data_IF_861358551604
#
_entry.id   IF_861358551604
#
_cell.length_a   1.000
_cell.length_b   1.000
_cell.length_c   1.000
_cell.angle_alpha   90.00
_cell.angle_beta   90.00
_cell.angle_gamma   90.00
#
_symmetry.space_group_name_H-M   'P 1'
#
loop_
_entity.id
_entity.type
_entity.pdbx_description
1 polymer ?
#
# COMPACT_ATOMS: atom_id res chain seq x y z
N UNK A 1 22.36 9.30 25.14
CA UNK A 1 20.93 9.09 24.13
C UNK A 1 21.67 7.76 24.04
N UNK A 2 20.29 6.88 23.67
CA UNK A 2 20.59 4.96 24.04
C UNK A 2 20.63 4.50 22.46
N UNK A 3 21.00 3.48 22.55
CA UNK A 3 21.59 2.55 21.55
C UNK A 3 19.70 1.97 20.86
N UNK A 4 20.24 2.38 19.23
CA UNK A 4 18.73 1.78 18.90
C UNK A 4 18.75 0.76 17.84
N UNK A 5 18.09 -0.64 17.90
CA UNK A 5 18.39 -1.39 16.58
C UNK A 5 18.93 -1.04 15.05
N UNK A 6 19.51 -2.03 14.72
CA UNK A 6 20.64 -1.27 13.83
C UNK A 6 19.38 -1.45 12.00
N UNK A 7 18.66 -2.37 12.45
CA UNK A 7 17.72 -2.73 11.64
C UNK A 7 16.45 -1.82 11.41
N UNK A 8 15.99 -1.36 12.83
CA UNK A 8 14.60 -0.24 13.87
C UNK A 8 15.64 1.28 12.76
N UNK A 9 16.45 1.29 12.86
CA UNK A 9 17.17 2.78 12.42
C UNK A 9 17.37 2.38 10.87
N UNK A 10 17.97 1.20 10.27
CA UNK A 10 17.84 1.60 8.75
C UNK A 10 16.05 1.79 8.54
N UNK A 11 15.66 1.18 8.77
CA UNK A 11 13.71 1.14 8.46
C UNK A 11 13.76 2.78 8.47
N UNK A 12 13.55 3.53 9.71
CA UNK A 12 13.53 4.62 10.53
C UNK A 12 13.55 5.79 9.26
N UNK A 13 15.39 5.61 8.52
CA UNK A 13 16.02 6.21 7.76
C UNK A 13 15.07 5.71 6.09
N UNK A 14 14.81 5.31 5.75
CA UNK A 14 13.86 4.81 4.70
C UNK A 14 15.04 3.82 3.61
N UNK A 15 16.13 3.79 3.95
CA UNK A 15 17.27 2.94 3.88
C UNK A 15 16.44 1.29 3.08
N UNK A 16 15.39 0.62 3.67
CA UNK A 16 14.96 -0.67 3.46
C UNK A 16 13.93 -1.20 4.64
N UNK A 17 13.01 -1.97 4.17
CA UNK A 17 12.31 -2.37 5.75
C UNK A 17 12.65 -3.03 6.79
N UNK A 18 12.36 -3.61 7.84
CA UNK A 18 12.83 -3.98 8.30
C UNK A 18 13.34 -5.30 8.25
N UNK A 19 12.46 -5.97 7.47
CA UNK A 19 12.47 -7.49 7.49
C UNK A 19 14.38 -7.69 6.34
N UNK A 20 14.23 -6.58 5.50
CA UNK A 20 15.50 -6.70 4.65
C UNK A 20 16.32 -5.91 5.42
N UNK A 21 16.45 -5.30 6.38
CA UNK A 21 17.49 -4.87 6.66
C UNK A 21 18.02 -5.95 7.65
N UNK A 22 17.52 -7.08 8.29
CA UNK A 22 17.62 -8.37 8.65
C UNK A 22 18.66 -9.09 7.72
N UNK A 23 18.15 -9.36 6.73
CA UNK A 23 18.61 -9.90 5.88
C UNK A 23 20.06 -9.29 5.40
N UNK A 24 19.98 -8.05 5.38
CA UNK A 24 21.15 -7.46 4.56
C UNK A 24 22.58 -7.33 6.09
N UNK A 25 22.31 -7.56 7.04
CA UNK A 25 23.16 -7.15 7.92
C UNK A 25 23.59 -8.81 8.27
N UNK A 26 22.47 -9.78 8.22
CA UNK A 26 23.21 -11.30 8.21
C UNK A 26 23.89 -11.63 6.90
N UNK A 27 23.73 -10.96 5.74
CA UNK A 27 24.69 -11.31 4.45
C UNK A 27 26.05 -10.38 4.95
N UNK A 28 26.19 -9.57 6.17
CA UNK A 28 26.90 -8.79 5.54
C UNK A 28 27.00 -7.43 4.69
N UNK A 29 25.73 -7.08 3.93
CA UNK A 29 25.56 -6.06 3.03
C UNK A 29 25.78 -4.87 3.80
N UNK A 30 25.92 -4.69 5.46
CA UNK A 30 25.53 -3.51 5.84
C UNK A 30 26.83 -3.15 6.51
N UNK A 31 27.57 -1.93 6.15
CA UNK A 31 27.91 -1.48 6.84
C UNK A 31 28.06 -0.21 8.26
N UNK A 32 28.85 -0.15 9.70
CA UNK A 32 28.27 0.85 10.25
C UNK A 32 29.80 1.80 10.53
N UNK A 33 29.74 2.84 10.14
CA UNK A 33 30.85 3.74 10.23
C UNK A 33 32.08 3.16 8.96
N UNK A 34 32.10 2.39 8.46
CA UNK A 34 32.96 1.83 7.37
C UNK A 34 33.09 0.36 7.54
N UNK A 35 32.88 -0.21 9.47
CA UNK A 35 32.75 -1.51 9.24
C UNK A 35 31.45 -2.18 8.86
N UNK A 36 31.96 -3.60 8.70
CA UNK A 36 30.43 -4.33 8.26
C UNK A 36 30.22 -4.88 9.73
N UNK A 37 28.49 -4.93 9.30
CA UNK A 37 27.98 -5.73 10.52
C UNK A 37 26.90 -6.81 10.22
N UNK A 38 27.58 -8.31 10.47
CA UNK A 38 26.70 -9.34 10.29
C UNK A 38 25.83 -9.95 11.70
N UNK A 39 25.93 -9.38 12.82
CA UNK A 39 24.94 -9.75 14.01
C UNK A 39 23.60 -9.13 13.65
N UNK A 40 22.65 -10.09 13.84
CA UNK A 40 21.16 -9.58 14.15
C UNK A 40 21.08 -9.07 15.37
N UNK A 41 19.67 -8.21 15.18
CA UNK A 41 19.89 -7.72 16.85
C UNK A 41 20.79 -6.00 17.25
N UNK A 42 21.95 -6.17 16.72
CA UNK A 42 23.09 -4.84 16.86
C UNK A 42 22.28 -3.99 17.25
N UNK A 43 23.24 -3.34 18.18
CA UNK A 43 22.37 -1.90 18.69
C UNK A 43 23.42 -0.79 18.29
N UNK A 44 23.32 0.48 17.93
CA UNK A 44 24.24 1.06 17.53
C UNK A 44 23.60 2.64 17.67
N UNK A 45 24.20 3.89 18.49
CA UNK A 45 23.96 4.94 18.15
C UNK A 45 23.48 5.58 16.74
N UNK A 46 22.17 6.51 17.13
CA UNK A 46 21.48 7.19 15.66
C UNK A 46 22.21 7.77 14.81
N UNK A 47 23.39 8.59 15.68
CA UNK A 47 24.57 9.50 14.77
C UNK A 47 25.19 8.64 13.77
N UNK A 48 25.66 7.37 13.95
CA UNK A 48 26.77 6.56 13.23
C UNK A 48 26.03 5.73 12.12
N UNK A 49 26.72 6.63 10.76
CA UNK A 49 26.84 6.23 9.88
C UNK A 49 26.59 4.77 9.11
N UNK A 50 25.27 4.77 8.71
CA UNK A 50 25.23 3.27 7.90
C UNK A 50 25.07 3.39 6.31
N UNK A 51 25.99 2.76 5.81
CA UNK A 51 25.72 2.46 4.06
C UNK A 51 25.85 0.91 4.17
N UNK A 52 24.76 0.98 2.59
CA UNK A 52 24.99 -0.60 1.85
C UNK A 52 25.99 -0.38 1.09
N UNK A 53 26.08 -2.19 0.87
CA UNK A 53 27.01 -2.06 -0.45
C UNK A 53 26.50 -2.34 -1.63
N UNK A 54 27.57 -2.26 -2.40
CA UNK A 54 26.99 -2.62 -4.02
C UNK A 54 25.95 -3.76 -4.16
N UNK A 55 25.71 -5.19 -3.79
CA UNK A 55 25.11 -5.85 -3.75
C UNK A 55 24.22 -5.47 -2.78
N UNK A 56 23.83 -5.20 -2.17
CA UNK A 56 22.49 -4.70 -1.33
C UNK A 56 21.95 -3.46 -2.68
N UNK A 57 22.83 -2.88 -3.03
CA UNK A 57 22.19 -1.18 -3.68
C UNK A 57 21.48 -2.38 -5.12
N UNK A 58 22.39 -2.70 -5.49
CA UNK A 58 21.76 -3.48 -7.08
C UNK A 58 20.60 -4.72 -6.66
N UNK A 59 20.49 -5.33 -5.82
CA UNK A 59 19.24 -5.79 -5.00
C UNK A 59 18.00 -5.09 -5.09
N UNK A 60 18.63 -4.41 -4.57
CA UNK A 60 17.08 -2.89 -4.36
C UNK A 60 16.64 -2.70 -5.48
N UNK A 61 17.71 -2.11 -6.56
CA UNK A 61 17.50 -1.45 -7.72
C UNK A 61 16.14 -2.19 -8.89
N UNK A 62 16.75 -3.74 -8.37
CA UNK A 62 16.11 -4.97 -9.19
C UNK A 62 15.11 -5.07 -8.56
N UNK A 63 14.10 -5.02 -7.49
CA UNK A 63 12.65 -4.85 -6.80
C UNK A 63 11.65 -4.19 -7.62
N UNK A 64 10.51 -4.95 -7.82
CA UNK A 64 9.49 -4.52 -8.54
C UNK A 64 8.18 -3.96 -7.89
N UNK A 65 7.54 -3.04 -7.99
CA UNK A 65 6.57 -2.58 -7.64
C UNK A 65 5.29 -3.07 -8.80
N UNK A 66 4.33 -3.28 -8.35
CA UNK A 66 3.29 -3.77 -9.24
C UNK A 66 1.39 -3.37 -8.74
N UNK A 67 1.14 -2.92 -9.89
CA UNK A 67 -0.13 -2.32 -9.93
C UNK A 67 -1.45 -3.36 -10.33
N UNK A 68 -2.43 -3.41 -9.68
CA UNK A 68 -3.19 -4.71 -10.13
C UNK A 68 -4.43 -4.04 -9.94
N UNK A 69 -5.39 -4.07 -10.96
CA UNK A 69 -6.90 -3.84 -10.55
C UNK A 69 -7.79 -5.39 -9.92
N UNK A 70 -7.72 -4.96 -8.61
CA UNK A 70 -8.12 -5.89 -7.86
C UNK A 70 -9.73 -6.40 -8.06
N UNK A 71 -10.38 -7.24 -8.11
CA UNK A 71 -11.97 -7.69 -8.46
C UNK A 71 -12.37 -7.86 -7.31
N UNK A 72 -13.54 -7.62 -7.30
CA UNK A 72 -14.04 -8.15 -5.65
C UNK A 72 -14.24 -9.88 -5.55
N UNK A 73 -13.93 -10.73 -4.39
CA UNK A 73 -14.07 -12.14 -4.21
C UNK A 73 -12.58 -12.20 -4.23
N UNK A 74 -11.29 -11.63 -4.15
CA UNK A 74 -10.55 -11.58 -3.23
C UNK A 74 -9.60 -11.04 -2.61
N UNK A 75 -8.80 -11.87 -1.61
CA UNK A 75 -8.32 -11.11 -0.33
C UNK A 75 -7.11 -10.67 -1.01
N UNK A 76 -6.43 -9.90 -0.31
CA UNK A 76 -5.46 -8.98 -0.69
C UNK A 76 -4.11 -9.08 -0.17
N UNK A 77 -4.42 -9.94 1.49
CA UNK A 77 -3.34 -10.67 1.95
C UNK A 77 -3.33 -11.51 2.02
N UNK A 78 -3.04 -12.76 3.19
CA UNK A 78 -2.92 -14.10 3.21
C UNK A 78 -4.31 -14.47 2.75
N UNK A 79 -4.17 -16.21 2.07
CA UNK A 79 -5.10 -16.47 1.79
C UNK A 79 -6.39 -16.76 2.92
N UNK A 80 -7.69 -16.49 3.00
CA UNK A 80 -8.72 -16.69 4.13
C UNK A 80 -9.11 -18.38 3.24
N UNK A 81 -9.67 -19.29 3.82
CA UNK A 81 -10.47 -20.87 3.74
C UNK A 81 -11.42 -20.17 2.61
N UNK A 82 -11.40 -20.71 1.65
CA UNK A 82 -12.31 -20.35 0.76
C UNK A 82 -12.11 -19.22 0.11
N UNK A 83 -11.12 -18.45 0.03
CA UNK A 83 -11.09 -17.13 -1.02
C UNK A 83 -9.79 -17.42 -1.51
N UNK A 84 -9.66 -17.10 -2.71
CA UNK A 84 -8.41 -16.75 -3.76
C UNK A 84 -7.98 -15.51 -3.30
N UNK A 85 -6.45 -15.69 -3.12
CA UNK A 85 -5.28 -14.51 -2.79
C UNK A 85 -5.39 -13.86 -4.18
N UNK A 86 -5.14 -12.17 -4.00
CA UNK A 86 -5.36 -11.27 -5.04
C UNK A 86 -3.78 -11.25 -5.96
N UNK A 87 -2.11 -11.95 -5.28
CA UNK A 87 -1.88 -12.16 -5.83
C UNK A 87 -1.54 -13.55 -6.78
N UNK A 88 -2.38 -14.28 -7.25
CA UNK A 88 -2.84 -15.44 -7.59
C UNK A 88 -2.88 -14.77 -9.20
N UNK A 89 -3.49 -13.50 -9.23
CA UNK A 89 -3.56 -12.69 -10.42
C UNK A 89 -2.51 -11.99 -11.30
N UNK A 90 -1.43 -12.05 -10.63
CA UNK A 90 -0.35 -11.67 -11.18
C UNK A 90 0.58 -13.18 -11.39
N UNK A 91 0.15 -12.48 -13.52
CA UNK A 91 0.91 -13.95 -14.14
C UNK A 91 1.32 -13.05 -15.28
N UNK A 92 1.75 -14.13 -16.71
CA UNK A 92 2.06 -13.24 -17.84
C UNK A 92 0.77 -13.07 -18.81
N UNK A 93 -0.36 -14.22 -18.25
CA UNK A 93 -1.68 -14.04 -19.34
C UNK A 93 -2.27 -12.73 -18.96
N UNK A 94 -1.99 -12.50 -17.30
CA UNK A 94 -3.06 -11.50 -17.07
C UNK A 94 -2.34 -10.11 -17.10
N UNK A 95 -0.72 -9.99 -17.63
CA UNK A 95 -0.29 -8.65 -18.06
C UNK A 95 -1.12 -7.42 -18.73
N UNK A 96 -1.14 -5.79 -18.55
CA UNK A 96 -1.47 -5.24 -19.15
C UNK A 96 -0.92 -5.36 -20.45
N UNK A 97 -1.79 -5.22 -21.23
CA UNK A 97 -1.45 -4.97 -23.03
C UNK A 97 -0.97 -3.74 -22.99
N UNK A 98 -0.62 -2.81 -22.74
CA UNK A 98 -0.27 -1.24 -22.76
C UNK A 98 0.41 -1.21 -21.52
N UNK A 99 1.15 -2.17 -20.71
CA UNK A 99 2.08 -1.92 -19.85
C UNK A 99 3.29 -1.77 -21.05
N UNK A 100 3.88 -0.30 -20.40
CA UNK A 100 4.95 -0.02 -21.39
C UNK A 100 6.40 0.23 -20.75
N UNK A 101 6.21 -1.10 -19.36
CA UNK A 101 7.70 -1.12 -18.90
C UNK A 101 8.06 -2.38 -19.52
N UNK A 102 9.80 -2.21 -19.61
CA UNK A 102 10.88 -2.88 -20.30
C UNK A 102 10.74 -4.40 -19.74
N UNK A 103 10.52 -4.17 -18.64
CA UNK A 103 10.70 -5.57 -17.49
C UNK A 103 9.68 -7.29 -17.89
N UNK A 104 10.50 -8.02 -18.33
CA UNK A 104 9.93 -9.08 -18.62
C UNK A 104 9.87 -9.75 -17.15
N UNK A 105 8.27 -10.91 -17.25
CA UNK A 105 7.83 -11.09 -15.98
C UNK A 105 8.41 -12.32 -16.05
N UNK A 106 8.92 -12.57 -14.75
CA UNK A 106 9.33 -13.79 -14.28
C UNK A 106 9.16 -14.33 -13.13
N UNK A 107 9.02 -15.55 -12.71
CA UNK A 107 9.31 -15.76 -11.19
C UNK A 107 9.62 -15.13 -9.74
N UNK A 108 10.40 -14.46 -10.20
CA UNK A 108 11.37 -13.70 -8.86
C UNK A 108 10.80 -12.14 -8.70
N UNK A 109 10.17 -12.19 -9.58
CA UNK A 109 9.17 -10.81 -9.37
C UNK A 109 7.69 -11.11 -8.02
N UNK A 110 7.35 -12.37 -7.99
CA UNK A 110 6.61 -13.19 -7.24
C UNK A 110 6.78 -13.46 -5.38
N UNK A 111 8.55 -13.31 -6.04
CA UNK A 111 9.12 -13.46 -4.65
C UNK A 111 9.45 -12.44 -3.51
N UNK A 112 8.82 -12.33 -2.39
CA UNK A 112 8.58 -11.49 -0.87
C UNK A 112 7.87 -10.22 -1.58
N UNK A 113 6.82 -10.89 -2.59
CA UNK A 113 5.99 -9.69 -3.52
C UNK A 113 4.86 -9.28 -2.30
N UNK A 114 4.66 -8.62 -1.89
CA UNK A 114 3.73 -8.41 -0.81
C UNK A 114 2.74 -6.87 -1.07
N UNK A 115 1.31 -6.79 -0.93
CA UNK A 115 0.31 -5.82 -0.49
C UNK A 115 1.05 -4.82 0.15
N UNK A 116 0.91 -3.22 -0.69
CA UNK A 116 1.22 -1.96 0.41
C UNK A 116 0.42 -1.53 0.07
N UNK A 117 -0.78 -2.04 1.57
CA UNK A 117 -2.10 -1.50 2.04
C UNK A 117 -3.08 -2.89 1.43
N UNK A 118 -4.52 -2.82 1.98
CA UNK A 118 -5.03 -3.77 1.45
C UNK A 118 -7.01 -3.21 0.76
N UNK A 119 -7.20 -3.87 0.18
CA UNK A 119 -8.50 -3.71 -0.10
C UNK A 119 -9.67 -5.07 0.22
N UNK A 120 -10.47 -4.85 0.79
CA UNK A 120 -11.76 -5.48 1.44
C UNK A 120 -11.78 -6.99 -0.01
N UNK A 121 -12.44 -7.53 0.60
CA UNK A 121 -12.57 -8.94 -0.22
C UNK A 121 -13.87 -8.50 -1.06
N UNK A 122 -15.00 -7.58 -0.65
CA UNK A 122 -15.74 -6.79 -1.49
C UNK A 122 -15.70 -5.70 -1.99
N UNK A 123 -14.51 -5.35 -2.07
CA UNK A 123 -13.66 -4.02 -2.75
C UNK A 123 -13.12 -4.15 -4.09
N UNK A 124 -13.18 -3.05 -4.96
CA UNK A 124 -12.58 -3.86 -6.45
C UNK A 124 -11.90 -2.17 -6.47
N UNK A 125 -10.44 -2.64 -7.31
CA UNK A 125 -9.87 -1.27 -7.56
C UNK A 125 -8.36 -1.93 -7.59
N UNK A 126 -7.77 -0.17 -7.62
CA UNK A 126 -6.22 -0.47 -6.95
C UNK A 126 -5.71 -0.62 -6.16
N UNK A 127 -4.47 -1.62 -5.88
CA UNK A 127 -4.12 -2.58 -5.27
C UNK A 127 -2.94 -2.44 -5.44
N UNK A 128 -1.68 -2.26 -4.95
CA UNK A 128 -0.21 -2.00 -5.06
C UNK A 128 0.27 -3.00 -4.37
N UNK A 129 1.12 -4.01 -5.37
CA UNK A 129 1.87 -5.19 -4.87
C UNK A 129 3.72 -4.44 -5.08
N UNK A 130 4.56 -4.65 -3.61
CA UNK A 130 5.89 -4.39 -3.97
C UNK A 130 6.64 -5.41 -3.39
N UNK A 131 8.03 -5.43 -3.60
CA UNK A 131 9.11 -5.89 -3.12
C UNK A 131 10.01 -4.69 -2.18
N UNK A 132 10.13 -3.95 -2.71
CA UNK A 132 10.66 -2.75 -1.51
C UNK A 132 9.62 -2.28 -0.87
N UNK A 133 10.67 -2.56 0.65
CA UNK A 133 9.84 -2.03 1.48
C UNK A 133 10.00 -0.63 1.97
N UNK A 134 10.59 0.48 1.21
CA UNK A 134 10.42 2.05 1.07
C UNK A 134 9.19 2.55 0.58
N UNK A 135 8.99 1.64 -0.42
CA UNK A 135 7.46 1.97 -1.15
C UNK A 135 6.11 1.24 -0.38
N UNK A 136 6.60 0.12 0.22
CA UNK A 136 5.51 -0.10 1.38
C UNK A 136 5.78 1.09 2.85
N UNK A 137 6.63 1.06 3.26
CA UNK A 137 6.67 2.15 4.36
C UNK A 137 5.51 3.76 4.06
N UNK A 138 6.21 4.02 2.65
CA UNK A 138 5.81 5.29 1.88
C UNK A 138 3.95 5.20 1.89
N UNK A 139 3.39 3.96 1.42
CA UNK A 139 1.84 4.14 1.47
C UNK A 139 1.29 3.72 2.42
N UNK A 140 2.00 2.75 3.82
CA UNK A 140 0.77 2.22 4.86
C UNK A 140 1.65 2.65 5.81
N UNK A 141 3.12 3.47 5.94
CA UNK A 141 3.58 3.39 6.96
C UNK A 141 2.42 4.35 8.19
N UNK A 142 2.56 4.40 9.31
CA UNK A 142 1.97 4.89 10.78
C UNK A 142 2.31 6.70 10.14
N UNK A 143 2.45 7.08 9.78
CA UNK A 143 2.88 8.73 9.38
C UNK A 143 2.48 9.34 7.80
N UNK A 144 1.97 8.12 6.83
CA UNK A 144 1.80 8.29 5.51
C UNK A 144 0.48 9.42 5.38
N UNK A 145 0.99 10.17 4.42
CA UNK A 145 0.15 11.27 4.16
C UNK A 145 -0.47 10.72 2.74
N UNK A 146 -0.14 9.97 2.01
CA UNK A 146 -0.50 9.53 0.84
C UNK A 146 -2.51 9.02 0.71
N UNK A 147 -2.57 10.14 -0.35
CA UNK A 147 -4.13 10.32 0.17
C UNK A 147 -4.54 8.83 -0.97
N UNK A 148 -5.46 8.30 -0.34
CA UNK A 148 -6.26 7.31 -1.58
C UNK A 148 -7.93 7.83 -1.88
N UNK A 149 -8.46 7.41 -2.96
CA UNK A 149 -9.79 7.76 -3.44
C UNK A 149 -10.45 6.99 -3.90
N UNK A 150 -11.38 6.80 -3.70
CA UNK A 150 -12.57 5.94 -3.69
C UNK A 150 -13.71 6.37 -4.55
N UNK A 151 -14.60 5.61 -5.41
CA UNK A 151 -15.73 6.05 -6.09
C UNK A 151 -16.68 4.59 -5.28
N UNK A 152 -17.94 5.48 -4.37
CA UNK A 152 -18.49 4.43 -3.45
C UNK A 152 -19.71 4.69 -3.92
N UNK A 153 -20.54 3.33 -4.45
CA UNK A 153 -22.05 3.08 -4.89
C UNK A 153 -22.40 3.27 -3.68
N UNK A 154 -23.72 3.68 -3.27
CA UNK A 154 -24.85 3.79 -2.27
C UNK A 154 -25.70 3.66 -2.54
N UNK A 155 -26.88 3.12 -0.99
CA UNK A 155 -28.00 3.19 -1.26
C UNK A 155 -28.52 3.70 0.13
N UNK A 156 -29.25 4.53 0.01
CA UNK A 156 -30.03 5.43 1.51
C UNK A 156 -30.16 6.86 0.97
N UNK A 157 -30.74 7.62 1.54
CA UNK A 157 -30.53 9.74 1.49
C UNK A 157 -29.54 9.90 1.85
N UNK A 158 -28.79 10.72 1.33
CA UNK A 158 -27.24 11.18 2.12
C UNK A 158 -28.66 12.79 2.04
N UNK A 159 -28.13 13.23 4.04
CA UNK A 159 -28.98 14.25 4.23
C UNK A 159 -27.25 14.88 4.26
N UNK A 160 -27.86 16.75 3.98
CA UNK A 160 -26.50 17.88 4.20
C UNK A 160 -25.50 17.35 5.36
N UNK A 161 -26.28 17.40 6.61
CA UNK A 161 -25.86 17.06 7.61
C UNK A 161 -24.97 15.79 7.65
N UNK A 162 -25.50 14.14 7.42
CA UNK A 162 -24.96 13.65 6.67
C UNK A 162 -23.47 13.53 5.98
N UNK A 163 -23.33 14.48 5.29
CA UNK A 163 -22.07 14.73 4.24
C UNK A 163 -21.19 15.35 5.07
N UNK A 164 -21.41 16.48 5.78
CA UNK A 164 -20.41 17.51 6.93
C UNK A 164 -19.74 16.47 7.92
N UNK A 165 -21.01 15.43 8.27
CA UNK A 165 -19.94 14.48 8.71
C UNK A 165 -19.60 13.34 8.44
N UNK A 166 -19.57 12.82 7.15
CA UNK A 166 -18.64 12.30 6.46
C UNK A 166 -17.49 12.82 5.77
N UNK A 167 -17.23 14.52 6.25
CA UNK A 167 -15.95 15.00 5.86
C UNK A 167 -15.26 15.18 6.83
N UNK A 168 -16.09 15.25 8.30
CA UNK A 168 -15.47 15.30 9.55
C UNK A 168 -16.40 15.28 10.72
N UNK A 169 -15.75 14.76 11.73
CA UNK A 169 -16.62 15.07 13.04
C UNK A 169 -16.53 13.44 13.23
N UNK A 170 -16.81 12.36 12.54
CA UNK A 170 -16.68 10.85 12.66
C UNK A 170 -15.63 10.58 13.63
N UNK A 171 -16.31 9.30 14.56
CA UNK A 171 -15.11 8.51 15.06
C UNK A 171 -16.02 7.00 14.89
N UNK A 172 -14.72 6.44 15.01
CA UNK A 172 -14.76 4.70 15.16
C UNK A 172 -13.85 4.33 16.04
N UNK A 173 -14.38 2.81 16.98
CA UNK A 173 -13.62 2.51 18.07
C UNK A 173 -13.55 3.28 18.94
N UNK A 174 -14.07 4.24 19.10
CA UNK A 174 -13.91 5.52 19.99
C UNK A 174 -12.48 6.35 19.59
N UNK A 175 -11.97 6.73 18.82
CA UNK A 175 -11.06 7.29 17.68
C UNK A 175 -11.29 8.25 16.46
N UNK A 176 -11.23 9.62 17.02
CA UNK A 176 -11.81 10.34 15.88
C UNK A 176 -10.93 10.20 14.62
N UNK A 177 -11.65 10.32 13.66
CA UNK A 177 -11.12 10.28 12.25
C UNK A 177 -10.67 11.15 11.67
N UNK A 178 -9.31 11.46 10.49
CA UNK A 178 -8.90 12.29 10.34
C UNK A 178 -9.46 12.77 9.15
N UNK A 179 -9.70 13.97 8.79
CA UNK A 179 -10.72 15.00 7.90
C UNK A 179 -10.64 14.36 6.92
N UNK A 180 -11.58 13.51 6.09
CA UNK A 180 -11.73 13.23 5.10
C UNK A 180 -12.48 14.37 3.51
N UNK A 181 -12.12 14.17 2.23
CA UNK A 181 -12.80 15.13 1.52
C UNK A 181 -14.13 13.93 0.98
N UNK A 182 -15.17 14.45 1.26
CA UNK A 182 -16.10 13.64 0.61
C UNK A 182 -17.15 14.66 -0.35
N UNK A 183 -17.19 14.19 -1.82
CA UNK A 183 -18.35 15.07 -2.61
C UNK A 183 -19.12 13.93 -3.08
N UNK A 184 -20.32 14.44 -3.51
CA UNK A 184 -21.62 13.88 -4.39
C UNK A 184 -21.17 13.83 -5.66
N UNK A 185 -21.28 12.88 -6.63
CA UNK A 185 -20.93 12.67 -7.81
C UNK A 185 -22.31 12.53 -9.03
N UNK A 186 -23.30 11.95 -7.83
CA UNK A 186 -24.80 11.61 -8.14
C UNK A 186 -25.87 11.44 -7.60
N UNK A 187 -26.29 10.86 -7.76
CA UNK A 187 -27.80 10.22 -6.74
C UNK A 187 -27.55 9.55 -5.89
N UNK A 188 -26.53 8.29 -6.22
CA UNK A 188 -26.23 7.02 -5.99
C UNK A 188 -24.82 6.77 -5.73
N UNK A 189 -23.78 7.64 -5.93
CA UNK A 189 -22.19 7.81 -5.74
C UNK A 189 -21.62 8.77 -5.21
N UNK A 190 -20.73 8.60 -3.92
CA UNK A 190 -19.56 9.33 -3.66
C UNK A 190 -18.33 9.25 -3.78
N UNK A 191 -17.34 10.32 -4.30
CA UNK A 191 -16.05 10.57 -4.31
C UNK A 191 -15.71 10.82 -2.26
N UNK A 192 -15.05 9.80 -2.27
CA UNK A 192 -13.83 9.56 -0.98
C UNK A 192 -12.38 10.08 -1.37
N UNK A 193 -12.04 10.83 -0.70
CA UNK A 193 -10.22 11.03 -0.39
C UNK A 193 -10.46 10.65 0.95
N UNK A 194 -9.19 9.83 1.26
CA UNK A 194 -8.55 9.49 2.33
C UNK A 194 -7.04 9.74 2.46
N UNK A 195 -6.72 9.97 3.83
CA UNK A 195 -5.15 9.80 3.87
C UNK A 195 -4.70 8.80 4.89
N UNK A 196 -6.19 8.11 5.38
CA UNK A 196 -5.77 7.10 6.40
C UNK A 196 -6.74 6.07 6.05
N UNK A 197 -6.92 4.30 6.83
CA UNK A 197 -7.40 3.25 6.21
C UNK A 197 -7.58 2.18 7.26
N UNK A 198 -8.50 2.54 8.23
CA UNK A 198 -8.98 1.80 9.18
C UNK A 198 -10.15 0.50 8.65
N UNK A 199 -10.08 -0.61 8.69
CA UNK A 199 -10.56 -2.04 9.07
C UNK A 199 -12.23 -1.54 8.77
N UNK A 200 -12.83 -1.43 7.32
CA UNK A 200 -13.45 -1.12 6.29
C UNK A 200 -13.78 0.03 6.84
N UNK A 201 -13.33 1.30 6.54
CA UNK A 201 -13.45 2.75 7.17
C UNK A 201 -14.39 3.00 6.31
N UNK A 202 -14.58 3.17 5.22
CA UNK A 202 -15.81 4.52 4.28
C UNK A 202 -16.67 3.32 4.33
N UNK A 203 -17.47 2.42 4.38
CA UNK A 203 -18.78 1.28 4.49
C UNK A 203 -19.07 2.22 6.18
N UNK A 204 -18.15 1.46 6.90
CA UNK A 204 -19.11 2.76 8.56
C UNK A 204 -19.09 3.91 8.74
N UNK A 205 -18.34 4.58 7.48
CA UNK A 205 -18.78 5.76 7.91
C UNK A 205 -19.72 5.96 7.18
N UNK A 206 -20.10 5.24 6.20
CA UNK A 206 -21.71 5.72 5.55
C UNK A 206 -22.75 5.26 6.54
N UNK A 207 -22.46 4.19 6.97
CA UNK A 207 -23.72 3.03 7.97
C UNK A 207 -23.94 4.45 9.09
N UNK A 208 -22.93 5.28 9.49
CA UNK A 208 -22.89 6.36 11.05
C UNK A 208 -24.17 7.04 10.34
N UNK A 209 -24.27 7.51 8.84
CA UNK A 209 -25.23 8.51 8.52
C UNK A 209 -26.04 7.99 7.38
N UNK A 210 -26.45 6.87 7.81
CA UNK A 210 -27.48 5.72 7.54
C UNK A 210 -27.75 5.39 5.94
N UNK A 211 -26.32 5.37 5.27
CA UNK A 211 -26.11 5.19 4.30
C UNK A 211 -25.73 3.59 4.04
N UNK A 212 -25.90 2.57 3.16
CA UNK A 212 -25.20 1.46 2.84
C UNK A 212 -24.78 1.10 1.37
N UNK A 213 -23.23 0.66 1.37
CA UNK A 213 -22.48 0.44 0.55
C UNK A 213 -22.87 -0.54 -0.42
N UNK A 214 -23.28 -0.53 -1.50
CA UNK A 214 -23.32 -1.62 -2.68
C UNK A 214 -21.86 -1.84 -3.39
N UNK A 215 -21.17 -0.71 -3.70
CA UNK A 215 -19.90 -0.93 -4.14
C UNK A 215 -18.87 0.24 -3.96
N UNK A 216 -17.69 -0.44 -3.82
CA UNK A 216 -16.53 0.61 -3.36
C UNK A 216 -15.24 0.17 -4.24
N UNK A 217 -14.38 1.08 -5.28
CA UNK A 217 -13.72 0.89 -6.06
C UNK A 217 -12.35 2.04 -5.80
N UNK A 218 -11.61 1.25 -5.50
CA UNK A 218 -10.31 2.38 -5.00
C UNK A 218 -9.68 2.98 -6.75
N UNK A 219 -9.30 4.35 -7.00
CA UNK A 219 -9.36 4.46 -7.95
C UNK A 219 -7.91 5.27 -8.24
N UNK A 220 -7.56 6.11 -6.88
CA UNK A 220 -6.49 6.17 -6.82
C UNK A 220 -5.50 5.99 -6.09
N UNK A 221 -4.20 6.12 -5.78
CA UNK A 221 -2.92 6.15 -4.73
C UNK A 221 -2.02 7.39 -4.41
N UNK A 222 -1.47 8.08 -4.28
CA UNK A 222 -1.47 9.35 -4.35
C UNK A 222 -1.45 9.91 -5.44
N UNK A 223 -0.21 10.07 -6.33
CA UNK A 223 -0.33 10.61 -7.55
C UNK A 223 -0.69 9.42 -9.00
N UNK A 224 -1.07 7.75 -8.76
CA UNK A 224 -0.88 6.66 -9.51
C UNK A 224 -2.73 6.62 -8.99
N UNK A 225 -2.96 6.69 -10.91
CA UNK A 225 -4.47 6.63 -11.15
C UNK A 225 -4.73 5.81 -11.31
N UNK A 226 -5.76 4.15 -11.52
CA UNK A 226 -5.85 3.32 -12.11
C UNK A 226 -6.28 3.59 -13.54
N UNK A 227 -6.87 4.54 -13.72
CA UNK A 227 -7.29 4.90 -15.36
C UNK A 227 -7.52 4.00 -15.82
N UNK A 228 -7.43 3.19 -16.81
CA UNK A 228 -7.56 2.33 -17.89
C UNK A 228 -7.56 0.53 -17.83
N UNK A 229 -6.41 0.35 -16.55
CA UNK A 229 -6.12 -0.60 -16.69
C UNK A 229 -7.63 -2.04 -16.17
N UNK A 230 -7.48 -2.84 -16.81
CA UNK A 230 -8.65 -3.38 -16.79
C UNK A 230 -8.81 -4.28 -15.85
N UNK A 231 -10.06 -4.49 -15.02
CA UNK A 231 -10.63 -5.61 -13.57
C UNK A 231 -9.70 -6.84 -13.73
N UNK A 232 -8.83 -7.40 -12.90
CA UNK A 232 -8.24 -8.99 -13.19
C UNK A 232 -6.90 -8.03 -14.06
N UNK A 233 -6.40 -7.16 -14.38
CA UNK A 233 -5.23 -7.14 -15.16
C UNK A 233 -4.29 -6.08 -14.35
N UNK A 234 -2.97 -6.77 -14.26
CA UNK A 234 -1.91 -6.07 -13.77
C UNK A 234 -0.79 -5.31 -14.42
N UNK A 235 0.20 -4.41 -14.15
CA UNK A 235 1.16 -3.52 -15.04
C UNK A 235 2.33 -3.33 -13.51
N UNK A 236 3.58 -3.26 -14.27
CA UNK A 236 4.67 -2.96 -13.17
C UNK A 236 4.15 -1.06 -13.25
N UNK A 237 4.78 -0.54 -11.63
CA UNK A 237 4.89 0.84 -11.55
C UNK A 237 6.23 1.29 -12.84
N UNK A 238 6.12 2.37 -13.46
CA UNK A 238 6.80 3.16 -14.62
C UNK A 238 7.73 3.19 -14.04
N UNK A 239 8.79 3.76 -14.81
CA UNK A 239 10.41 5.00 -14.02
C UNK A 239 9.91 5.82 -13.95
N UNK A 240 9.09 6.55 -14.15
CA UNK A 240 8.43 7.94 -14.48
C UNK A 240 6.89 8.16 -13.00
N UNK A 241 6.72 7.08 -12.17
CA UNK A 241 5.69 6.93 -11.75
C UNK A 241 6.60 6.79 -10.18
N UNK A 242 5.62 7.84 -9.45
CA UNK A 242 6.05 7.79 -8.09
C UNK A 242 4.45 7.81 -6.75
N UNK A 243 4.55 7.89 -6.10
CA UNK A 243 3.16 7.81 -5.62
C UNK A 243 3.30 9.22 -4.39
#
# INVERSE_FOLDING_TARGET
>A
MEKVRLSKLMSAQGMCSRREADSYIERGWVCVDGQPVRELGTKIFPWQKITLNQTAQVKQNQQVTILLNKPVGYVSGQPEPGYKPAISLICQGSRFHQDHSPLKFTSQHLKNLAPAGRLDIDSQGLLVFTQDGRVAKQLIGEHSQIEKEYLVRITGQLTREGLMLLNHGLQLDGQALKPARVSRLNQDQLRFVLQEGKKRQIRRMCELVGLNVIGLKRVRIGQIRLADLPEGKWRYLGRNESF
#
